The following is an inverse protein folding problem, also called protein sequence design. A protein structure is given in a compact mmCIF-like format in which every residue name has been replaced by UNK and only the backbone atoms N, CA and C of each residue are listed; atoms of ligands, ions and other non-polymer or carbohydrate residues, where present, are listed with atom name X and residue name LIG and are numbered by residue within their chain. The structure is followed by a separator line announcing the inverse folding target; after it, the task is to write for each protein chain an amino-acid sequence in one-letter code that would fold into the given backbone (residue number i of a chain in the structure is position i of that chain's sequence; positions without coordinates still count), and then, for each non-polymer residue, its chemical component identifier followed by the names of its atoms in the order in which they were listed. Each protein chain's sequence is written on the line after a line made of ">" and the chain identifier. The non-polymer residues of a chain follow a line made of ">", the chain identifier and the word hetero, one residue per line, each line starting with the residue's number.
data_IF_658814772010
#
_entry.id   IF_658814772010
#
_cell.length_a   1.000
_cell.length_b   1.000
_cell.length_c   1.000
_cell.angle_alpha   90.00
_cell.angle_beta   90.00
_cell.angle_gamma   90.00
#
_symmetry.space_group_name_H-M   'P 1'
#
loop_
_entity.id
_entity.type
_entity.pdbx_description
1 polymer ?
#
# COMPACT_ATOMS: atom_id res chain seq x y z
N UNK A 1 52.55 -13.69 38.32
CA UNK A 1 51.75 -14.54 38.00
C UNK A 1 50.42 -13.99 37.44
N UNK A 2 50.43 -13.75 36.78
CA UNK A 2 49.32 -12.72 35.96
C UNK A 2 47.75 -14.01 35.47
N UNK A 3 46.51 -13.53 36.31
CA UNK A 3 45.39 -13.98 36.27
C UNK A 3 44.69 -13.36 35.04
N UNK A 4 44.56 -13.83 33.90
CA UNK A 4 43.84 -13.51 32.71
C UNK A 4 42.44 -13.44 33.44
N UNK A 5 41.74 -12.29 33.28
CA UNK A 5 40.44 -12.20 33.14
C UNK A 5 40.55 -11.79 31.71
N UNK A 6 39.64 -12.67 31.16
CA UNK A 6 38.83 -13.59 30.00
C UNK A 6 37.46 -12.25 30.27
N UNK A 7 37.26 -11.19 29.65
CA UNK A 7 35.92 -10.24 29.62
C UNK A 7 35.01 -10.90 28.67
N UNK A 8 34.11 -11.51 29.61
CA UNK A 8 33.21 -11.51 28.66
C UNK A 8 32.36 -10.45 27.84
N UNK A 9 32.40 -10.52 26.81
CA UNK A 9 31.44 -9.34 26.34
C UNK A 9 30.34 -9.95 25.98
N UNK A 10 29.36 -9.25 26.91
CA UNK A 10 27.87 -9.33 26.46
C UNK A 10 27.64 -8.29 25.21
N UNK A 11 27.45 -8.97 23.77
CA UNK A 11 26.61 -8.46 22.91
C UNK A 11 25.65 -7.97 22.60
N UNK A 12 25.02 -7.16 24.37
CA UNK A 12 23.59 -6.66 24.49
C UNK A 12 23.20 -5.32 23.08
N UNK A 13 22.87 -6.30 21.76
CA UNK A 13 22.54 -5.28 20.82
C UNK A 13 21.88 -4.06 21.69
N UNK A 14 22.40 -3.00 20.92
CA UNK A 14 22.22 -1.32 21.17
C UNK A 14 20.52 -1.14 21.50
N UNK A 15 19.89 -0.92 22.81
CA UNK A 15 18.35 -1.18 22.93
C UNK A 15 17.52 -0.24 21.99
N UNK A 16 18.37 0.60 21.20
CA UNK A 16 17.33 1.05 19.49
C UNK A 16 16.88 0.07 18.60
N UNK A 17 17.87 -1.13 18.59
CA UNK A 17 17.61 -1.72 17.98
C UNK A 17 16.94 -2.97 18.18
N UNK A 18 16.17 -3.46 19.60
CA UNK A 18 15.48 -4.15 20.41
C UNK A 18 14.01 -3.33 19.93
N UNK A 19 14.20 -2.20 20.31
CA UNK A 19 12.56 -1.44 20.02
C UNK A 19 12.31 -1.15 18.83
N UNK A 20 13.05 -0.79 17.54
CA UNK A 20 13.21 -0.72 16.42
C UNK A 20 12.59 -2.29 16.47
N UNK A 21 12.83 -3.48 16.16
CA UNK A 21 12.22 -4.96 16.04
C UNK A 21 10.89 -5.10 16.88
N UNK A 22 10.97 -4.70 17.87
CA UNK A 22 9.43 -4.65 18.92
C UNK A 22 8.19 -3.92 17.90
N UNK A 23 8.66 -2.99 17.75
CA UNK A 23 7.57 -1.74 16.87
C UNK A 23 7.36 -2.73 15.48
N UNK A 24 7.93 -3.09 14.82
CA UNK A 24 8.19 -3.92 13.58
C UNK A 24 7.24 -5.18 13.87
N UNK A 25 7.21 -5.71 14.79
CA UNK A 25 6.52 -7.25 15.39
C UNK A 25 5.19 -6.65 15.26
N UNK A 26 4.79 -5.50 16.30
CA UNK A 26 3.57 -5.15 16.16
C UNK A 26 2.59 -4.78 14.95
N UNK A 27 3.63 -4.07 13.79
CA UNK A 27 2.72 -3.65 12.77
C UNK A 27 2.70 -4.88 12.12
N UNK A 28 3.48 -5.94 11.56
CA UNK A 28 3.40 -7.49 11.17
C UNK A 28 1.91 -7.83 11.91
N UNK A 29 2.18 -8.08 13.00
CA UNK A 29 0.68 -8.57 14.30
C UNK A 29 -0.39 -7.76 13.60
N UNK A 30 -0.64 -6.81 13.67
CA UNK A 30 -1.74 -6.17 13.16
C UNK A 30 -2.09 -5.83 11.94
N UNK A 31 -1.40 -6.21 10.59
CA UNK A 31 -1.50 -6.16 9.54
C UNK A 31 -2.27 -7.83 9.60
N UNK A 32 -1.94 -9.13 9.95
CA UNK A 32 -2.53 -10.13 10.28
C UNK A 32 -3.96 -10.32 10.91
N UNK A 33 -3.50 -9.45 12.11
CA UNK A 33 -4.60 -9.25 12.47
C UNK A 33 -5.89 -8.97 12.44
N UNK A 34 -5.80 -7.86 11.09
CA UNK A 34 -7.11 -6.64 10.81
C UNK A 34 -7.25 -7.79 9.17
N UNK A 35 -6.30 -8.47 9.31
CA UNK A 35 -6.44 -9.56 7.67
C UNK A 35 -7.92 -10.20 8.24
N UNK A 36 -7.72 -10.63 9.60
CA UNK A 36 -8.79 -11.77 9.89
C UNK A 36 -10.41 -11.50 10.31
N UNK A 37 -9.96 -10.24 11.37
CA UNK A 37 -10.92 -9.48 11.82
C UNK A 37 -11.30 -8.38 11.50
N UNK A 38 -10.68 -7.48 10.05
CA UNK A 38 -11.46 -6.11 9.65
C UNK A 38 -11.08 -5.37 10.94
N UNK A 39 -10.54 -4.17 10.34
CA UNK A 39 -9.87 -3.08 11.49
C UNK A 39 -11.19 -2.37 12.20
N UNK A 40 -12.05 -2.57 12.17
CA UNK A 40 -13.00 -2.40 13.00
C UNK A 40 -13.18 -2.85 13.87
N UNK A 41 -13.19 -4.15 13.79
CA UNK A 41 -13.35 -5.29 15.00
C UNK A 41 -12.20 -5.90 15.75
N UNK A 42 -11.23 -5.43 14.93
CA UNK A 42 -9.94 -6.02 15.67
C UNK A 42 -9.73 -5.43 16.89
N UNK A 43 -9.00 -5.92 18.28
CA UNK A 43 -8.72 -5.54 19.44
C UNK A 43 -6.77 -5.53 19.27
N UNK A 44 -6.85 -4.44 20.39
CA UNK A 44 -5.31 -4.59 20.52
C UNK A 44 -4.47 -5.45 21.34
N UNK A 45 -5.74 -6.74 21.86
CA UNK A 45 -5.04 -8.10 22.33
C UNK A 45 -4.76 -8.85 21.08
N UNK A 46 -5.46 -8.77 19.99
CA UNK A 46 -5.75 -9.80 19.41
C UNK A 46 -4.29 -9.25 18.31
N UNK A 47 -3.42 -7.86 18.26
CA UNK A 47 -2.81 -7.64 17.44
C UNK A 47 -1.29 -7.78 17.97
N UNK A 48 -1.25 -8.03 19.57
CA UNK A 48 -0.40 -8.13 20.23
C UNK A 48 -0.15 -10.05 20.23
N UNK A 49 -1.37 -10.44 20.37
CA UNK A 49 -1.06 -11.98 20.49
C UNK A 49 -0.29 -12.67 19.25
N UNK A 50 -0.76 -11.61 17.97
CA UNK A 50 -0.37 -12.09 16.26
C UNK A 50 1.24 -11.43 16.63
N UNK A 51 1.41 -10.48 17.41
CA UNK A 51 3.15 -9.89 17.30
C UNK A 51 3.82 -10.82 18.21
N UNK A 52 3.80 -11.51 19.17
CA UNK A 52 4.13 -12.64 20.06
C UNK A 52 4.57 -11.52 21.09
N UNK A 53 3.49 -10.52 21.28
CA UNK A 53 4.16 -9.27 22.52
C UNK A 53 3.03 -8.66 23.59
N UNK A 54 2.97 -8.19 24.68
CA UNK A 54 2.09 -8.05 25.92
C UNK A 54 1.55 -6.55 25.51
N UNK A 55 0.42 -6.19 25.76
CA UNK A 55 -0.80 -5.52 25.30
C UNK A 55 0.54 -4.21 26.17
N UNK A 56 1.28 -4.60 26.75
CA UNK A 56 2.06 -3.14 27.59
C UNK A 56 3.14 -2.53 26.92
N UNK A 57 3.45 -3.68 26.34
CA UNK A 57 4.44 -3.35 25.04
C UNK A 57 4.00 -2.78 23.87
N UNK A 58 2.95 -2.89 23.56
CA UNK A 58 1.64 -2.00 22.48
C UNK A 58 1.80 -0.53 22.95
N UNK A 59 1.87 -0.44 24.16
CA UNK A 59 1.24 1.53 24.89
C UNK A 59 2.99 1.91 24.39
N UNK A 60 3.83 1.39 25.04
CA UNK A 60 4.97 1.68 24.95
C UNK A 60 5.10 2.24 23.05
N UNK A 61 4.69 2.11 22.55
CA UNK A 61 5.05 2.23 20.46
C UNK A 61 3.94 3.28 20.01
N UNK A 62 2.87 2.77 20.57
CA UNK A 62 1.61 3.22 20.12
C UNK A 62 0.24 3.99 20.70
N UNK A 63 0.11 4.90 20.81
CA UNK A 63 -1.05 5.21 21.43
C UNK A 63 -2.70 4.64 21.59
N UNK A 64 -2.65 3.83 20.35
CA UNK A 64 -3.93 2.80 20.00
C UNK A 64 -3.90 2.47 18.73
N UNK A 65 -4.89 1.57 18.26
CA UNK A 65 -4.89 0.95 17.32
C UNK A 65 -4.94 2.18 16.01
N UNK A 66 -5.86 3.08 16.23
CA UNK A 66 -5.82 4.40 15.27
C UNK A 66 -4.17 4.86 14.21
N UNK A 67 -3.61 5.47 15.66
CA UNK A 67 -2.27 5.79 15.67
C UNK A 67 -1.24 4.68 14.69
N UNK A 68 -1.04 3.43 15.34
CA UNK A 68 -0.50 2.35 14.44
C UNK A 68 -1.16 2.42 13.32
N UNK A 69 -3.11 2.28 12.27
CA UNK A 69 -3.19 2.34 11.31
C UNK A 69 -2.53 3.11 10.68
N UNK A 70 -2.37 4.82 11.07
CA UNK A 70 -1.49 5.79 10.73
C UNK A 70 -0.67 5.47 10.27
N UNK A 71 0.25 5.32 11.21
CA UNK A 71 1.42 4.40 10.54
C UNK A 71 1.51 3.79 9.35
N UNK A 72 1.07 2.68 9.71
CA UNK A 72 1.05 1.47 8.71
C UNK A 72 0.35 2.05 7.14
N UNK A 73 -0.60 2.82 7.29
CA UNK A 73 -0.77 3.97 6.02
C UNK A 73 0.21 4.28 5.48
N UNK A 74 1.44 5.38 6.03
CA UNK A 74 2.00 5.85 5.95
C UNK A 74 3.36 5.30 5.14
N UNK A 75 3.60 3.54 5.71
CA UNK A 75 4.37 3.24 4.97
C UNK A 75 3.89 3.09 3.99
N UNK A 76 2.69 2.42 3.93
CA UNK A 76 2.07 1.58 2.33
C UNK A 76 2.15 3.10 1.06
N UNK A 77 1.82 4.06 1.90
CA UNK A 77 2.46 5.47 0.86
C UNK A 77 3.73 5.13 0.34
N UNK A 78 4.87 5.24 1.31
CA UNK A 78 6.36 5.30 0.88
C UNK A 78 6.43 4.20 0.30
N UNK A 79 6.11 2.92 0.39
CA UNK A 79 6.05 2.22 -0.87
C UNK A 79 5.67 2.72 -2.11
N UNK A 80 4.28 2.78 -2.02
CA UNK A 80 3.60 3.56 -3.41
C UNK A 80 4.67 4.14 -3.62
N UNK A 81 4.95 5.68 -3.81
CA UNK A 81 5.51 6.46 -4.11
C UNK A 81 6.95 5.95 -4.68
N UNK A 82 7.41 5.23 -3.68
CA UNK A 82 9.20 4.96 -4.33
C UNK A 82 8.81 4.06 -5.42
N UNK A 83 8.11 3.18 -5.78
CA UNK A 83 8.23 1.96 -7.08
C UNK A 83 6.99 2.63 -7.95
N UNK A 84 5.81 2.99 -7.63
CA UNK A 84 5.12 3.50 -8.63
C UNK A 84 5.33 5.37 -9.28
N UNK A 85 5.94 6.42 -8.85
CA UNK A 85 6.07 7.33 -8.89
C UNK A 85 7.40 7.45 -9.65
N UNK A 86 8.24 6.81 -9.91
CA UNK A 86 9.07 7.15 -10.97
C UNK A 86 9.04 6.81 -12.20
N UNK A 87 10.12 8.24 -12.77
CA UNK A 87 9.72 8.65 -14.22
C UNK A 87 9.94 7.57 -15.40
N UNK A 88 9.88 7.75 -16.39
CA UNK A 88 10.25 6.40 -17.59
C UNK A 88 11.57 6.56 -17.59
N UNK A 89 12.07 4.83 -18.16
CA UNK A 89 13.24 5.42 -18.87
C UNK A 89 13.27 6.20 -20.09
N UNK A 90 14.15 6.22 -20.54
CA UNK A 90 14.79 7.03 -21.71
C UNK A 90 14.27 5.88 -22.79
N UNK A 91 13.36 6.34 -24.11
CA UNK A 91 12.67 5.96 -24.79
C UNK A 91 11.54 4.42 -24.47
N UNK A 92 11.28 4.43 -23.26
CA UNK A 92 10.20 3.42 -22.60
C UNK A 92 9.21 3.68 -23.37
N UNK A 93 8.38 2.40 -23.76
CA UNK A 93 6.68 3.11 -24.27
C UNK A 93 6.04 2.92 -23.49
N UNK A 94 5.07 3.85 -23.81
CA UNK A 94 4.11 4.20 -23.09
C UNK A 94 3.50 2.75 -21.98
N UNK A 95 2.55 2.09 -23.15
CA UNK A 95 2.41 0.58 -22.74
C UNK A 95 3.26 -0.14 -21.53
N UNK A 96 4.43 -0.94 -21.92
CA UNK A 96 5.51 -0.81 -21.26
C UNK A 96 5.44 -0.08 -19.25
N UNK A 97 5.66 1.05 -19.99
CA UNK A 97 5.39 2.17 -18.62
C UNK A 97 4.41 1.70 -17.47
N UNK A 98 3.15 1.67 -18.28
CA UNK A 98 2.13 1.72 -17.73
C UNK A 98 1.77 0.10 -16.87
N UNK A 99 2.79 -0.90 -17.47
CA UNK A 99 2.40 -2.17 -17.41
C UNK A 99 3.25 -2.00 -15.93
N UNK A 100 4.79 -1.73 -15.91
CA UNK A 100 5.59 -1.72 -14.90
C UNK A 100 4.70 -1.54 -13.53
N UNK A 101 4.36 -0.19 -14.06
CA UNK A 101 3.92 0.38 -12.37
C UNK A 101 2.41 -0.44 -12.17
N UNK A 102 1.51 -0.75 -12.67
CA UNK A 102 0.51 -1.53 -12.33
C UNK A 102 0.96 -3.07 -11.74
N UNK A 103 1.99 -3.33 -12.04
CA UNK A 103 2.46 -4.37 -11.43
C UNK A 103 3.25 -3.78 -10.24
N UNK A 104 4.09 -3.48 -9.94
CA UNK A 104 4.55 -2.89 -8.98
C UNK A 104 3.30 -2.41 -7.78
N UNK A 105 2.05 -1.54 -8.03
CA UNK A 105 1.20 -0.84 -7.68
C UNK A 105 0.46 -2.58 -7.34
N UNK A 106 0.22 -3.00 -8.03
CA UNK A 106 -0.57 -4.44 -7.93
C UNK A 106 0.01 -5.22 -6.48
N UNK A 107 1.09 -5.99 -6.64
CA UNK A 107 2.04 -6.44 -5.69
C UNK A 107 2.34 -5.26 -4.16
N UNK A 108 2.21 -4.15 -4.46
CA UNK A 108 2.48 -3.76 -2.85
C UNK A 108 1.12 -3.68 -1.99
N UNK A 109 0.08 -3.69 -3.22
CA UNK A 109 -1.80 -3.37 -2.66
C UNK A 109 -1.67 -4.87 -2.09
N UNK A 110 -1.54 -5.77 -2.58
CA UNK A 110 -1.53 -7.41 -2.47
C UNK A 110 -1.09 -7.34 -0.48
N UNK A 111 0.14 -7.44 -0.79
CA UNK A 111 1.03 -7.23 0.10
C UNK A 111 0.65 -6.97 1.41
N UNK A 112 0.04 -5.49 1.61
CA UNK A 112 -0.82 -4.68 2.57
C UNK A 112 -2.36 -3.89 2.11
N UNK A 113 -3.09 -5.26 1.55
CA UNK A 113 -4.21 -5.47 1.50
C UNK A 113 -5.30 -4.87 2.41
N UNK A 114 -5.05 -5.65 3.94
CA UNK A 114 -6.04 -5.44 4.92
C UNK A 114 -5.50 -3.69 5.63
N UNK A 115 -4.66 -2.79 5.29
CA UNK A 115 -4.23 -1.77 5.47
C UNK A 115 -4.94 -0.79 4.42
N UNK A 116 -4.59 -0.88 3.08
CA UNK A 116 -5.35 -0.19 2.55
C UNK A 116 -6.78 -0.24 2.25
N UNK A 117 -7.50 -1.35 2.48
CA UNK A 117 -8.57 -1.73 2.93
C UNK A 117 -9.65 -1.01 4.62
N UNK A 118 -8.99 -0.61 5.54
CA UNK A 118 -8.92 -0.62 6.43
C UNK A 118 -8.88 1.37 6.34
N UNK A 119 -7.87 1.81 5.36
CA UNK A 119 -7.77 3.10 5.42
C UNK A 119 -8.86 3.78 4.67
N UNK A 120 -9.57 2.56 3.48
CA UNK A 120 -10.15 3.15 2.76
C UNK A 120 -11.19 3.17 2.91
N UNK A 121 -11.86 2.28 4.49
CA UNK A 121 -13.05 2.07 4.72
C UNK A 121 -13.58 3.21 5.94
N UNK A 122 -12.06 3.57 6.88
CA UNK A 122 -12.05 4.86 7.44
C UNK A 122 -11.92 5.75 7.56
N UNK A 123 -11.47 6.36 5.92
CA UNK A 123 -11.93 7.42 5.08
C UNK A 123 -13.36 7.90 4.90
N UNK A 124 -14.13 7.04 4.99
CA UNK A 124 -15.77 7.26 4.99
C UNK A 124 -16.15 7.50 5.91
N UNK A 125 -15.77 7.39 7.01
CA UNK A 125 -16.26 8.08 8.45
C UNK A 125 -15.54 8.47 9.74
N UNK A 126 -14.11 8.81 9.34
CA UNK A 126 -13.13 9.21 10.25
C UNK A 126 -12.24 10.21 9.33
N UNK A 127 -12.52 11.69 9.67
CA UNK A 127 -12.10 13.02 9.03
C UNK A 127 -10.61 12.61 9.03
N UNK A 128 -9.68 12.30 9.60
CA UNK A 128 -8.23 12.74 9.98
C UNK A 128 -8.02 11.40 8.53
N UNK A 129 -8.63 10.30 8.52
CA UNK A 129 -7.88 9.17 7.57
C UNK A 129 -8.72 9.96 6.36
N UNK A 130 -9.85 10.15 6.18
CA UNK A 130 -10.17 11.33 4.70
C UNK A 130 -9.32 12.08 4.49
N UNK A 131 -8.84 12.52 5.34
CA UNK A 131 -7.40 13.84 4.72
C UNK A 131 -6.22 12.94 4.31
N UNK A 132 -5.67 11.47 5.03
CA UNK A 132 -4.66 10.62 4.38
C UNK A 132 -5.08 9.90 3.35
N UNK A 133 -5.61 9.50 3.32
CA UNK A 133 -6.40 8.79 1.89
C UNK A 133 -6.11 9.82 1.11
N UNK A 134 -7.31 10.83 1.13
CA UNK A 134 -6.98 12.06 -0.59
C UNK A 134 -5.87 12.45 -0.56
N UNK A 135 -4.52 12.39 0.19
CA UNK A 135 -3.32 12.97 0.09
C UNK A 135 -2.39 11.80 -0.98
N UNK A 136 -2.86 10.31 -0.69
CA UNK A 136 -2.31 9.68 -1.02
C UNK A 136 -2.78 9.70 -2.68
N UNK A 137 -4.36 9.69 -2.71
CA UNK A 137 -4.68 9.66 -3.97
C UNK A 137 -4.49 10.28 -4.82
N UNK A 138 -3.95 11.86 -4.65
CA UNK A 138 -3.59 13.00 -5.29
C UNK A 138 -2.42 12.49 -5.85
N UNK A 139 -1.72 12.33 -5.08
CA UNK A 139 -0.25 12.22 -5.61
C UNK A 139 -0.22 11.05 -6.74
N UNK A 140 -1.03 9.66 -6.66
CA UNK A 140 -1.06 8.65 -7.95
C UNK A 140 -1.98 9.40 -8.79
N UNK A 141 -2.74 10.42 -8.38
CA UNK A 141 -3.58 10.99 -9.91
C UNK A 141 -2.66 11.56 -10.35
N UNK A 142 -1.87 12.78 -9.81
CA UNK A 142 -0.70 13.54 -10.65
C UNK A 142 0.01 13.06 -11.34
N UNK A 143 0.56 11.98 -10.77
CA UNK A 143 1.88 10.81 -11.47
C UNK A 143 0.69 10.18 -13.00
N UNK A 144 -0.60 9.63 -12.86
CA UNK A 144 -1.16 8.93 -13.41
C UNK A 144 -1.70 10.27 -14.59
N UNK A 145 -1.86 11.60 -13.97
CA UNK A 145 -1.96 12.69 -15.35
C UNK A 145 -0.99 13.11 -16.24
N UNK A 146 0.23 13.18 -15.20
CA UNK A 146 1.61 13.50 -16.14
C UNK A 146 1.36 12.29 -17.61
N UNK A 147 1.11 10.96 -17.26
CA UNK A 147 1.52 10.04 -18.00
C UNK A 147 0.21 10.33 -18.97
N UNK A 148 -1.13 10.70 -18.97
CA UNK A 148 -1.87 10.77 -19.93
C UNK A 148 -1.46 12.34 -21.02
N UNK A 149 -1.05 13.10 -20.06
CA UNK A 149 -0.75 14.39 -20.82
C UNK A 149 0.51 14.06 -21.64
N UNK A 150 1.38 13.16 -21.79
CA UNK A 150 2.70 12.36 -22.61
C UNK A 150 1.39 12.07 -23.45
N UNK A 151 0.72 10.83 -22.95
CA UNK A 151 -0.12 10.18 -24.55
C UNK A 151 -0.72 10.96 -25.75
N UNK A 152 -1.43 12.15 -24.53
CA UNK A 152 -1.48 13.49 -25.57
C UNK A 152 -1.32 13.59 -26.33
N UNK A 153 -0.13 14.21 -26.09
CA UNK A 153 1.28 15.03 -27.05
C UNK A 153 1.40 14.12 -28.21
N UNK A 154 1.25 12.40 -27.83
CA UNK A 154 1.65 11.73 -28.88
C UNK A 154 0.12 10.85 -29.95
N UNK A 155 -0.72 12.25 -29.61
CA UNK A 155 -1.81 11.73 -30.47
C UNK A 155 -2.77 10.56 -29.34
N UNK A 156 -2.89 10.77 -28.51
CA UNK A 156 -3.59 9.54 -27.78
C UNK A 156 -4.69 10.51 -26.92
N UNK A 157 -5.93 9.67 -26.29
CA UNK A 157 -6.84 10.61 -25.39
C UNK A 157 -7.15 11.70 -25.76
N UNK A 158 -7.16 12.20 -27.03
CA UNK A 158 -7.25 13.64 -27.10
C UNK A 158 -8.85 14.04 -26.64
N UNK A 159 -8.67 15.44 -26.21
CA UNK A 159 -9.77 16.10 -25.79
C UNK A 159 -10.47 15.88 -24.44
N UNK A 160 -9.85 14.78 -23.92
CA UNK A 160 -10.08 14.65 -22.60
C UNK A 160 -9.33 15.17 -21.60
N UNK A 161 -10.00 15.89 -20.06
CA UNK A 161 -9.20 15.94 -18.96
C UNK A 161 -8.07 15.33 -18.62
N UNK A 162 -6.91 15.50 -18.63
CA UNK A 162 -5.60 14.66 -18.23
C UNK A 162 -6.30 14.07 -16.33
N UNK A 163 -6.40 15.04 -15.44
CA UNK A 163 -7.10 14.90 -14.22
C UNK A 163 -8.02 14.18 -13.89
N UNK A 164 -9.06 14.43 -14.53
CA UNK A 164 -10.26 13.23 -14.36
C UNK A 164 -10.40 12.14 -15.09
N UNK A 165 -9.74 12.18 -16.24
CA UNK A 165 -9.40 10.79 -16.62
C UNK A 165 -8.24 10.07 -15.37
N UNK A 166 -7.63 10.82 -14.98
CA UNK A 166 -6.21 10.17 -13.83
C UNK A 166 -7.14 9.76 -13.43
N UNK A 167 -8.24 10.37 -12.28
CA UNK A 167 -8.90 10.43 -11.50
C UNK A 167 -9.62 9.16 -11.46
N UNK A 168 -10.55 9.30 -12.94
CA UNK A 168 -11.51 7.71 -12.50
C UNK A 168 -10.72 6.49 -12.73
N UNK A 169 -9.66 6.85 -13.79
CA UNK A 169 -8.65 5.34 -13.71
C UNK A 169 -8.11 4.97 -12.25
N UNK A 170 -7.27 5.57 -11.31
CA UNK A 170 -7.28 5.78 -10.19
C UNK A 170 -8.66 4.45 -9.47
N UNK A 171 -9.26 5.72 -9.36
CA UNK A 171 -10.31 5.11 -9.12
C UNK A 171 -10.99 3.18 -9.07
N UNK A 172 -11.13 3.55 -10.50
CA UNK A 172 -11.06 1.98 -11.32
C UNK A 172 -10.33 1.00 -10.75
N UNK A 173 -8.90 1.53 -10.53
CA UNK A 173 -7.84 0.40 -10.11
C UNK A 173 -7.97 0.52 -8.62
N UNK A 174 -8.76 1.04 -7.53
CA UNK A 174 -8.80 1.29 -6.41
C UNK A 174 -9.74 0.48 -5.91
N UNK A 175 -10.85 0.18 -7.11
CA UNK A 175 -12.31 -0.53 -6.38
C UNK A 175 -11.99 -1.87 -6.77
N UNK A 176 -11.14 -1.60 -7.99
CA UNK A 176 -10.99 -3.53 -8.72
C UNK A 176 -10.18 -4.47 -7.63
N UNK A 177 -8.77 -3.28 -7.40
CA UNK A 177 -7.79 -4.25 -6.67
C UNK A 177 -9.08 -4.70 -4.76
N UNK A 178 -9.98 -3.93 -4.43
CA UNK A 178 -10.36 -3.82 -3.38
C UNK A 178 -11.50 -5.35 -3.27
N UNK A 179 -12.15 -5.27 -4.67
CA UNK A 179 -13.06 -6.18 -4.66
C UNK A 179 -12.37 -7.75 -5.62
N UNK A 180 -11.09 -7.37 -5.82
CA UNK A 180 -10.04 -8.84 -5.89
C UNK A 180 -9.51 -9.19 -4.95
N UNK A 181 -9.19 -8.68 -3.92
CA UNK A 181 -8.51 -9.20 -3.06
C UNK A 181 -9.46 -9.31 -1.99
N UNK A 182 -10.18 -8.55 -1.70
CA UNK A 182 -11.09 -8.54 0.01
C UNK A 182 -11.84 -9.83 -0.42
N UNK A 183 -12.18 -10.46 1.03
CA UNK A 183 -12.70 -11.73 1.34
C UNK A 183 -14.32 -11.52 1.13
N UNK A 184 -15.01 -12.77 0.04
CA UNK A 184 -16.40 -12.26 -0.24
C UNK A 184 -16.48 -11.69 -1.63
N UNK A 185 -15.42 -10.83 -2.41
CA UNK A 185 -15.44 -9.49 -3.30
C UNK A 185 -16.25 -10.63 -4.87
N UNK A 186 -16.02 -10.18 -5.49
CA UNK A 186 -16.82 -10.24 -7.17
C UNK A 186 -16.67 -11.66 -7.34
N UNK A 187 -15.52 -12.40 -7.12
CA UNK A 187 -15.31 -13.84 -7.58
C UNK A 187 -14.78 -14.69 -6.64
N UNK A 188 -15.47 -15.02 -5.22
CA UNK A 188 -15.42 -15.33 -4.04
C UNK A 188 -14.77 -17.05 -4.37
N UNK A 189 -15.11 -17.67 -5.56
CA UNK A 189 -14.47 -18.74 -5.55
C UNK A 189 -13.16 -19.33 -6.41
N UNK A 190 -12.74 -17.70 -7.00
CA UNK A 190 -11.85 -17.75 -7.66
C UNK A 190 -10.69 -16.59 -7.49
N UNK A 191 -9.16 -17.25 -7.43
CA UNK A 191 -8.29 -16.86 -7.01
C UNK A 191 -7.77 -15.64 -8.55
N UNK A 192 -7.61 -14.32 -7.93
CA UNK A 192 -7.19 -13.84 -9.34
C UNK A 192 -5.84 -13.89 -9.09
N UNK A 193 -4.82 -14.37 -10.23
CA UNK A 193 -3.28 -14.17 -10.30
C UNK A 193 -3.01 -12.41 -10.60
N UNK A 194 -1.64 -12.51 -10.50
CA UNK A 194 -0.84 -11.11 -10.17
C UNK A 194 -1.24 -11.04 -11.86
N UNK A 195 -0.55 -11.95 -12.97
CA UNK A 195 -0.67 -11.72 -14.54
C UNK A 195 -2.28 -11.17 -15.02
N UNK A 196 -2.90 -12.00 -14.59
CA UNK A 196 -4.25 -12.15 -14.42
C UNK A 196 -4.62 -10.25 -14.22
N UNK A 197 -4.66 -9.98 -13.66
CA UNK A 197 -5.16 -9.03 -12.60
C UNK A 197 -4.32 -7.70 -13.89
N UNK A 198 -3.31 -7.86 -13.83
CA UNK A 198 -1.87 -6.84 -14.21
C UNK A 198 -2.28 -6.44 -15.89
N UNK A 199 -2.86 -7.60 -16.59
CA UNK A 199 -2.56 -7.67 -18.32
C UNK A 199 -4.45 -7.33 -18.18
N UNK A 200 -5.71 -7.47 -17.50
CA UNK A 200 -6.56 -6.66 -17.20
C UNK A 200 -6.71 -5.29 -17.13
N UNK A 201 -6.48 -4.94 -15.77
CA UNK A 201 -6.09 -3.68 -15.93
C UNK A 201 -5.33 -2.85 -16.91
N UNK A 202 -3.81 -3.51 -17.44
CA UNK A 202 -3.36 -2.28 -18.38
C UNK A 202 -3.99 -2.61 -19.60
N UNK A 203 -4.47 -2.87 -19.84
CA UNK A 203 -5.31 -3.14 -21.29
C UNK A 203 -6.31 -2.03 -21.00
N UNK A 204 -7.39 -2.02 -19.87
CA UNK A 204 -8.82 -1.10 -19.81
C UNK A 204 -7.79 0.35 -19.98
N UNK A 205 -6.99 0.53 -19.07
CA UNK A 205 -6.09 1.55 -18.64
C UNK A 205 -5.74 1.77 -20.46
N UNK A 206 -4.76 1.55 -21.23
CA UNK A 206 -4.58 1.87 -22.26
C UNK A 206 -5.13 1.73 -23.24
N UNK A 207 -6.39 1.30 -23.13
CA UNK A 207 -7.14 1.84 -24.41
C UNK A 207 -7.88 3.39 -23.39
N UNK A 208 -8.06 3.71 -22.47
CA UNK A 208 -8.94 4.91 -22.35
C UNK A 208 -7.43 6.04 -22.59
N UNK A 209 -6.28 5.48 -22.22
CA UNK A 209 -5.00 6.58 -22.78
C UNK A 209 -4.66 6.74 -23.89
N UNK A 210 -4.44 5.68 -24.38
CA UNK A 210 -4.32 5.73 -25.85
C UNK A 210 -5.23 6.22 -26.89
N UNK A 211 -6.65 5.95 -26.61
CA UNK A 211 -7.61 6.35 -27.90
C UNK A 211 -7.49 5.17 -28.60
N UNK A 212 -6.83 4.03 -28.71
CA UNK A 212 -6.88 2.86 -29.89
C UNK A 212 -7.74 2.48 -30.17
N UNK A 213 -8.64 2.39 -30.59
CA UNK A 213 -9.74 1.31 -31.02
C UNK A 213 -9.18 0.00 -31.41
#
# INVERSE_FOLDING_TARGET
>A
MNGDLSLIENDEAPASTVGAATREAIKVGAKRAIAVNGFSRVRIADITRAAGKSPAAFYLYFDGKDALLHELLSDFESKLLEQVSAPPSPGEDIARHLANRLQAFWRIYREDWPIATAAFQMSMTDQQFARAWHTIRQKGIRAFAAMVRRAQAAGGAAGLDPELLASAVTSMIEYACYNWTAKGGDFPERLIDDKTAVDVLSHVILQAVTGKR
#
